data_IF_196658366899
#
_entry.id   IF_196658366899
#
_cell.length_a   1.000
_cell.length_b   1.000
_cell.length_c   1.000
_cell.angle_alpha   90.00
_cell.angle_beta   90.00
_cell.angle_gamma   90.00
#
_symmetry.space_group_name_H-M   'P 1'
#
loop_
_entity.id
_entity.type
_entity.pdbx_description
1 polymer ?
#
# COMPACT_ATOMS: atom_id res chain seq x y z
N UNK A 1 -7.07 -3.78 9.07
CA UNK A 1 -7.25 -2.19 9.35
C UNK A 1 -8.50 -2.19 10.38
N UNK A 2 -7.77 -2.06 11.62
CA UNK A 2 -9.07 -1.57 12.59
C UNK A 2 -9.75 -0.82 12.78
N UNK A 3 -9.69 -0.13 11.63
CA UNK A 3 -9.90 1.67 11.33
C UNK A 3 -11.29 1.69 10.18
N UNK A 4 -11.07 0.66 9.61
CA UNK A 4 -12.24 0.57 8.28
C UNK A 4 -13.07 -0.64 7.89
N UNK A 5 -14.30 -0.76 8.04
CA UNK A 5 -14.85 -2.37 8.11
C UNK A 5 -14.87 -2.72 6.60
N UNK A 6 -15.34 -3.73 6.51
CA UNK A 6 -15.30 -4.69 5.14
C UNK A 6 -16.14 -3.68 3.91
N UNK A 7 -17.15 -3.66 4.39
CA UNK A 7 -18.33 -2.86 3.73
C UNK A 7 -17.71 -1.69 2.97
N UNK A 8 -17.05 -0.67 3.96
CA UNK A 8 -16.57 0.48 3.41
C UNK A 8 -15.09 0.34 2.74
N UNK A 9 -14.82 -1.14 2.73
CA UNK A 9 -13.44 -1.32 1.50
C UNK A 9 -14.02 -2.00 0.33
N UNK A 10 -14.88 -2.28 0.50
CA UNK A 10 -15.46 -2.66 -1.14
C UNK A 10 -16.11 -1.77 -1.90
N UNK A 11 -16.57 -0.27 -1.61
CA UNK A 11 -16.62 1.03 -2.24
C UNK A 11 -15.46 1.09 -2.98
N UNK A 12 -13.95 0.93 -2.59
CA UNK A 12 -12.48 1.04 -3.29
C UNK A 12 -12.02 -0.07 -4.30
N UNK A 13 -13.25 -1.44 -4.32
CA UNK A 13 -12.14 -2.25 -5.12
C UNK A 13 -12.67 -2.87 -6.50
N UNK A 14 -13.71 -1.93 -6.62
CA UNK A 14 -13.59 -1.95 -8.15
C UNK A 14 -12.51 -1.06 -8.86
N UNK A 15 -12.54 0.29 -8.01
CA UNK A 15 -11.52 1.68 -8.68
C UNK A 15 -10.25 1.08 -8.46
N UNK A 16 -9.81 0.04 -7.94
CA UNK A 16 -8.78 -0.32 -7.29
C UNK A 16 -7.82 -1.43 -8.84
N UNK A 17 -9.33 -2.16 -9.05
CA UNK A 17 -9.03 -3.53 -10.14
C UNK A 17 -9.04 -2.65 -11.20
N UNK A 18 -9.65 -1.53 -11.58
CA UNK A 18 -9.55 -0.96 -12.67
C UNK A 18 -8.28 0.06 -13.25
N UNK A 19 -7.79 0.08 -11.74
CA UNK A 19 -6.07 0.85 -11.72
C UNK A 19 -4.92 -0.09 -12.08
N UNK A 20 -5.39 -1.00 -11.34
CA UNK A 20 -4.59 -2.36 -11.62
C UNK A 20 -4.19 -3.20 -12.87
N UNK A 21 -5.16 -3.32 -13.51
CA UNK A 21 -5.55 -3.61 -14.82
C UNK A 21 -4.74 -2.50 -15.95
N UNK A 22 -4.35 -1.42 -15.59
CA UNK A 22 -4.14 -0.44 -16.32
C UNK A 22 -2.19 -0.31 -16.24
N UNK A 23 -1.78 -1.11 -14.95
CA UNK A 23 -0.44 -0.98 -14.85
C UNK A 23 0.43 -1.92 -15.88
N UNK A 24 1.63 -1.17 -16.30
CA UNK A 24 2.35 -2.36 -17.22
C UNK A 24 2.84 -3.58 -16.78
N UNK A 25 2.83 -4.65 -17.17
CA UNK A 25 3.10 -6.16 -16.25
C UNK A 25 4.49 -6.14 -16.38
N UNK A 26 5.73 -5.77 -16.43
CA UNK A 26 6.93 -5.55 -16.08
C UNK A 26 7.33 -4.63 -14.56
N UNK A 27 7.36 -5.29 -13.68
CA UNK A 27 7.33 -4.88 -12.45
C UNK A 27 8.28 -3.72 -12.41
N UNK A 28 9.29 -3.82 -12.67
CA UNK A 28 10.01 -3.21 -12.78
C UNK A 28 9.82 -1.38 -12.98
N UNK A 29 8.82 -1.50 -13.55
CA UNK A 29 8.20 -0.39 -14.56
C UNK A 29 6.50 0.29 -13.29
N UNK A 30 6.01 -1.21 -13.02
CA UNK A 30 5.12 -0.79 -11.92
C UNK A 30 5.51 0.00 -10.46
N UNK A 31 6.63 -0.25 -10.01
CA UNK A 31 7.23 0.75 -8.94
C UNK A 31 6.74 2.51 -9.35
N UNK A 32 7.38 3.11 -10.33
CA UNK A 32 7.62 4.40 -11.51
C UNK A 32 6.06 4.11 -11.19
N UNK A 33 4.77 3.77 -12.00
CA UNK A 33 3.60 3.88 -11.91
C UNK A 33 2.88 4.16 -10.58
N UNK A 34 3.12 3.06 -9.32
CA UNK A 34 2.81 3.43 -7.91
C UNK A 34 2.89 3.97 -7.49
N UNK A 35 4.46 4.77 -7.60
CA UNK A 35 4.59 6.33 -7.16
C UNK A 35 4.14 7.33 -7.16
N UNK A 36 3.66 7.73 -8.72
CA UNK A 36 2.91 8.58 -9.37
C UNK A 36 1.19 8.37 -9.15
N UNK A 37 1.10 7.12 -8.94
CA UNK A 37 -0.89 7.20 -8.29
C UNK A 37 -1.04 7.39 -7.01
N UNK A 38 0.10 7.28 -6.05
CA UNK A 38 0.15 7.09 -4.88
C UNK A 38 0.49 8.84 -4.35
N UNK A 39 1.24 9.67 -5.10
CA UNK A 39 1.86 10.85 -5.33
C UNK A 39 0.22 11.53 -5.68
N UNK A 40 0.01 11.48 -6.21
CA UNK A 40 -1.05 12.24 -7.02
C UNK A 40 -2.07 11.92 -5.82
N UNK A 41 -2.31 10.61 -5.23
CA UNK A 41 -3.44 11.00 -4.09
C UNK A 41 -3.16 11.77 -3.33
N UNK A 42 -2.04 11.64 -2.78
CA UNK A 42 -1.42 12.21 -1.41
C UNK A 42 -1.95 14.38 -1.92
N UNK A 43 -1.07 14.20 -3.01
CA UNK A 43 -1.55 16.24 -3.44
C UNK A 43 -2.80 16.18 -3.53
N UNK A 44 -3.64 15.46 -3.99
CA UNK A 44 -5.26 15.66 -3.86
C UNK A 44 -6.05 15.75 -2.56
N UNK A 45 -5.33 15.07 -1.88
CA UNK A 45 -6.28 14.78 -0.42
C UNK A 45 -5.27 15.55 0.70
N UNK A 46 -4.23 16.03 0.56
CA UNK A 46 -3.57 16.76 1.64
C UNK A 46 -3.06 18.41 1.24
N UNK A 47 -2.94 19.24 1.90
CA UNK A 47 -2.98 20.78 1.12
C UNK A 47 -1.30 20.99 1.98
N UNK A 48 -0.87 22.35 0.94
CA UNK A 48 0.06 22.71 0.92
C UNK A 48 0.67 22.84 2.41
N UNK A 49 0.66 22.54 3.66
CA UNK A 49 1.16 22.84 4.69
C UNK A 49 2.04 21.47 5.30
N UNK A 50 2.87 22.50 6.22
CA UNK A 50 3.60 21.01 6.87
C UNK A 50 2.90 20.11 7.97
N UNK A 51 2.16 20.42 8.66
CA UNK A 51 1.38 19.67 9.14
C UNK A 51 0.46 18.38 8.39
N UNK A 52 0.23 18.88 7.19
CA UNK A 52 -0.64 17.51 6.41
C UNK A 52 0.74 16.86 5.25
N UNK A 53 1.58 17.67 5.20
CA UNK A 53 2.98 16.66 5.02
C UNK A 53 3.44 15.63 5.85
N UNK A 54 3.79 16.01 6.87
CA UNK A 54 4.32 15.26 7.92
C UNK A 54 2.81 13.66 8.56
N UNK A 55 2.16 14.37 8.24
CA UNK A 55 0.60 13.38 8.16
C UNK A 55 0.83 12.23 7.59
N UNK A 56 0.68 12.74 6.18
CA UNK A 56 0.96 12.25 4.75
C UNK A 56 2.00 11.40 4.71
N UNK A 57 3.50 11.44 5.31
CA UNK A 57 4.77 10.83 5.70
C UNK A 57 4.69 9.96 6.52
N UNK A 58 3.71 10.31 7.63
CA UNK A 58 3.61 9.12 8.93
C UNK A 58 2.37 8.31 8.45
N UNK A 59 1.05 8.50 7.58
CA UNK A 59 0.74 7.39 6.58
C UNK A 59 1.14 6.35 6.12
N UNK A 60 2.45 7.13 5.44
CA UNK A 60 3.30 6.32 4.71
C UNK A 60 3.66 5.23 5.26
N UNK A 61 4.47 5.81 6.20
CA UNK A 61 4.97 4.71 7.16
C UNK A 61 4.55 3.47 7.89
N UNK A 62 2.85 3.94 8.51
CA UNK A 62 1.93 3.25 9.15
C UNK A 62 1.48 2.21 7.47
N UNK A 63 1.28 2.31 6.39
CA UNK A 63 1.01 1.73 5.26
C UNK A 63 2.10 0.36 4.99
N UNK A 64 3.58 0.89 5.15
CA UNK A 64 4.62 0.43 5.17
C UNK A 64 4.81 -0.81 6.12
N UNK A 65 4.59 -0.60 7.51
CA UNK A 65 4.68 -1.50 8.72
C UNK A 65 3.75 -2.26 8.44
N UNK A 66 2.36 -2.37 8.19
CA UNK A 66 1.14 -2.76 7.71
C UNK A 66 1.44 -3.77 6.92
N UNK A 67 2.04 -3.67 5.79
CA UNK A 67 2.08 -4.73 4.32
C UNK A 67 3.54 -5.67 5.17
N UNK A 68 4.38 -4.93 6.13
CA UNK A 68 5.66 -5.69 6.67
C UNK A 68 4.49 -7.05 7.20
N UNK A 69 3.73 -6.59 8.23
CA UNK A 69 3.29 -7.39 9.12
C UNK A 69 2.31 -8.57 9.10
N UNK A 70 1.24 -7.56 7.40
CA UNK A 70 0.38 -8.78 7.05
C UNK A 70 1.01 -9.49 6.03
N UNK A 71 1.85 -9.17 5.37
CA UNK A 71 1.93 -9.85 3.66
C UNK A 71 3.59 -10.66 4.51
N UNK A 72 4.50 -9.62 4.32
CA UNK A 72 5.86 -10.38 4.54
C UNK A 72 6.08 -11.19 5.40
N UNK A 73 5.83 -10.91 6.62
CA UNK A 73 5.94 -11.38 7.83
C UNK A 73 5.04 -12.95 7.66
N UNK A 74 4.00 -13.18 6.96
CA UNK A 74 3.22 -14.46 6.82
C UNK A 74 3.93 -15.15 5.61
N UNK A 75 4.64 -14.56 4.47
CA UNK A 75 5.14 -15.24 3.49
C UNK A 75 6.27 -15.84 4.40
N UNK A 76 7.53 -15.11 5.23
CA UNK A 76 8.47 -15.82 5.88
C UNK A 76 8.03 -16.69 6.79
N UNK A 77 6.96 -17.05 7.60
CA UNK A 77 6.66 -17.50 8.43
C UNK A 77 6.26 -19.18 7.64
N UNK A 78 5.86 -19.08 6.26
CA UNK A 78 5.78 -20.18 5.39
C UNK A 78 7.25 -20.18 5.26
N UNK A 79 8.06 -19.81 4.70
CA UNK A 79 9.51 -20.03 3.65
C UNK A 79 10.05 -20.57 5.23
N UNK A 80 10.30 -20.51 6.34
CA UNK A 80 10.84 -21.13 7.66
C UNK A 80 10.75 -22.29 8.13
N UNK A 81 8.91 -22.70 7.45
CA UNK A 81 8.10 -24.02 7.62
C UNK A 81 9.32 -25.19 6.11
N UNK A 82 9.45 -24.73 5.71
CA UNK A 82 10.32 -25.07 4.76
C UNK A 82 11.61 -25.28 4.50
N UNK A 83 12.49 -23.99 4.73
CA UNK A 83 13.70 -24.20 4.54
C UNK A 83 14.49 -24.59 6.45
N UNK A 84 13.60 -24.46 7.13
CA UNK A 84 14.51 -24.56 8.69
C UNK A 84 14.37 -22.84 9.38
N UNK A 85 14.46 -22.78 10.60
CA UNK A 85 14.43 -21.36 11.09
C UNK A 85 16.34 -21.07 10.77
N UNK A 86 16.71 -20.19 11.32
CA UNK A 86 17.99 -19.77 10.82
C UNK A 86 19.21 -19.75 12.04
#
# INVERSE_FOLDING_TARGET
MPYITQEERKIYEDSINVLISKLPREIEKVDGHLNYIITKILKSVYKQRYFDYNRAIGLLECIKQEYYRTVVSAYEEKKRKETGDI
#
